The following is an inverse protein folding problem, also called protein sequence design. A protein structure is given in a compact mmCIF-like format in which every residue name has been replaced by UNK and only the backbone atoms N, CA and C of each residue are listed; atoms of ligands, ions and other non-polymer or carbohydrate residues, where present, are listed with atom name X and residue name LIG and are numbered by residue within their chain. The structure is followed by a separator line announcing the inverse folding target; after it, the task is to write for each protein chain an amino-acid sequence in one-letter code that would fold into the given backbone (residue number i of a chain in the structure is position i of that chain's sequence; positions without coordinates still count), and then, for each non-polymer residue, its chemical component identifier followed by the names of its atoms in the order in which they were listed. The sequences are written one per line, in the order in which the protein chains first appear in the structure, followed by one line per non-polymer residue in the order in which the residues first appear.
data_IF_100023891420
#
_entry.id   IF_100023891420
#
_cell.length_a   1.000
_cell.length_b   1.000
_cell.length_c   1.000
_cell.angle_alpha   90.00
_cell.angle_beta   90.00
_cell.angle_gamma   90.00
#
_symmetry.space_group_name_H-M   'P 1'
#
loop_
_entity.id
_entity.type
_entity.pdbx_description
1 polymer ?
#
# COMPACT_ATOMS: atom_id res chain seq x y z
N UNK A 1 -9.97 11.86 -18.36
CA UNK A 1 -10.73 10.63 -17.90
C UNK A 1 -11.86 11.15 -16.91
N UNK A 2 -13.38 11.06 -17.23
CA UNK A 2 -14.39 11.51 -15.89
C UNK A 2 -14.28 10.45 -15.19
N UNK A 3 -14.89 10.67 -13.91
CA UNK A 3 -15.19 10.09 -12.80
C UNK A 3 -16.03 8.65 -13.51
N UNK A 4 -17.12 8.49 -13.88
CA UNK A 4 -18.08 7.37 -14.84
C UNK A 4 -17.16 6.51 -15.08
N UNK A 5 -16.11 6.92 -16.10
CA UNK A 5 -15.09 6.30 -17.36
C UNK A 5 -14.11 5.49 -16.39
N UNK A 6 -13.37 6.39 -14.90
CA UNK A 6 -12.31 5.24 -14.25
C UNK A 6 -12.88 4.43 -13.28
N UNK A 7 -14.71 4.61 -12.81
CA UNK A 7 -15.36 3.90 -11.77
C UNK A 7 -15.18 2.66 -12.72
N UNK A 8 -16.21 3.02 -14.29
CA UNK A 8 -16.16 1.74 -15.32
C UNK A 8 -14.90 0.95 -15.31
N UNK A 9 -13.73 1.75 -15.45
CA UNK A 9 -12.83 0.82 -15.79
C UNK A 9 -11.28 0.00 -14.20
N UNK A 10 -11.91 0.48 -13.07
CA UNK A 10 -11.55 0.07 -11.83
C UNK A 10 -12.81 -0.73 -11.29
N UNK A 11 -14.20 -0.35 -11.54
CA UNK A 11 -14.69 -1.62 -10.89
C UNK A 11 -15.03 -0.65 -9.73
N UNK A 12 -14.98 0.38 -9.12
CA UNK A 12 -15.35 1.55 -8.18
C UNK A 12 -16.33 2.05 -8.49
N UNK A 13 -17.19 2.28 -7.45
CA UNK A 13 -18.37 3.49 -7.50
C UNK A 13 -17.95 4.32 -7.90
N UNK A 14 -18.95 5.28 -8.86
CA UNK A 14 -18.40 6.50 -8.81
C UNK A 14 -18.35 7.73 -7.50
N UNK A 15 -19.70 7.00 -6.34
CA UNK A 15 -20.04 7.55 -4.88
C UNK A 15 -18.73 7.69 -4.79
N UNK A 16 -17.66 6.19 -4.35
CA UNK A 16 -16.99 6.12 -3.54
C UNK A 16 -15.47 7.16 -4.25
N UNK A 17 -15.37 7.28 -5.98
CA UNK A 17 -14.64 8.10 -5.59
C UNK A 17 -14.45 9.39 -5.56
N UNK A 18 -16.03 9.80 -5.90
CA UNK A 18 -15.86 11.39 -5.45
C UNK A 18 -15.80 11.72 -4.09
N UNK A 19 -16.28 10.53 -3.08
CA UNK A 19 -15.61 11.00 -1.95
C UNK A 19 -14.30 10.99 -1.25
N UNK A 20 -13.92 10.14 -2.32
CA UNK A 20 -11.83 10.04 -2.06
C UNK A 20 -11.45 11.22 -3.13
N UNK A 21 -11.71 12.25 -3.91
CA UNK A 21 -11.50 13.28 -4.43
C UNK A 21 -11.80 14.25 -2.97
N UNK A 22 -13.18 14.13 -2.55
CA UNK A 22 -13.56 15.20 -1.64
C UNK A 22 -12.62 15.25 -0.30
N UNK A 23 -11.36 14.28 -0.50
CA UNK A 23 -10.80 13.91 0.86
C UNK A 23 -11.74 13.49 2.05
N UNK A 24 -13.19 13.06 1.72
CA UNK A 24 -14.05 12.19 2.58
C UNK A 24 -13.66 10.70 3.01
N UNK A 25 -13.06 9.97 2.23
CA UNK A 25 -12.69 8.96 2.42
C UNK A 25 -11.36 8.30 1.83
N UNK A 26 -10.35 7.58 2.56
CA UNK A 26 -9.06 6.97 2.33
C UNK A 26 -9.25 5.80 1.58
N UNK A 27 -8.69 6.08 -0.12
CA UNK A 27 -8.97 4.58 -0.50
C UNK A 27 -7.86 3.46 -0.26
N UNK A 28 -8.30 2.21 0.16
CA UNK A 28 -7.38 1.31 0.64
C UNK A 28 -6.53 1.18 -0.69
N UNK A 29 -5.37 0.58 -0.33
CA UNK A 29 -4.19 -0.07 -0.95
C UNK A 29 -4.26 -0.89 -2.47
N UNK A 30 -4.99 -1.66 -2.15
CA UNK A 30 -5.80 -2.34 -3.58
C UNK A 30 -6.59 -2.33 -3.86
N UNK A 31 -7.72 -1.23 -3.75
CA UNK A 31 -8.08 -0.12 -4.36
C UNK A 31 -7.27 1.10 -5.55
N UNK A 32 -6.22 1.57 -4.48
CA UNK A 32 -5.22 2.47 -5.31
C UNK A 32 -4.37 1.38 -6.43
N UNK A 33 -4.31 0.12 -5.99
CA UNK A 33 -3.74 -0.46 -7.40
C UNK A 33 -3.96 -0.24 -8.52
N UNK A 34 -5.68 -0.32 -8.40
CA UNK A 34 -6.48 -0.53 -9.67
C UNK A 34 -6.78 0.84 -10.11
N UNK A 35 -6.72 2.15 -9.48
CA UNK A 35 -6.61 3.43 -9.81
C UNK A 35 -5.12 3.54 -10.26
N UNK A 36 -4.10 3.13 -10.04
CA UNK A 36 -2.52 3.29 -10.68
C UNK A 36 -2.47 2.87 -11.81
N UNK A 37 -2.91 1.57 -11.93
CA UNK A 37 -3.08 0.85 -13.67
C UNK A 37 -4.06 1.95 -14.27
N UNK A 38 -5.22 2.03 -14.29
CA UNK A 38 -6.36 2.76 -14.74
C UNK A 38 -5.85 4.19 -15.08
N UNK A 39 -4.67 5.11 -14.03
CA UNK A 39 -4.43 6.47 -14.45
C UNK A 39 -3.00 6.17 -15.11
N UNK A 40 -2.45 5.70 -14.95
CA UNK A 40 -0.96 5.55 -15.35
C UNK A 40 0.13 6.04 -14.49
N UNK A 41 -0.47 6.06 -13.15
CA UNK A 41 0.07 7.15 -12.06
C UNK A 41 0.27 5.83 -11.03
N UNK A 42 1.63 6.43 -10.79
CA UNK A 42 2.28 5.99 -9.44
C UNK A 42 1.19 4.98 -8.50
N UNK A 43 1.48 4.63 -7.50
CA UNK A 43 0.88 3.70 -6.44
C UNK A 43 0.96 4.76 -4.91
N UNK A 44 2.09 5.07 -4.94
CA UNK A 44 3.28 6.22 -3.77
C UNK A 44 2.62 7.79 -3.96
N UNK A 45 1.75 8.18 -6.04
CA UNK A 45 1.50 9.40 -5.75
C UNK A 45 0.42 9.44 -5.17
N UNK A 46 -0.77 8.75 -5.72
CA UNK A 46 -1.98 8.53 -5.55
C UNK A 46 -2.05 8.37 -3.66
N UNK A 47 -1.27 7.49 -2.81
CA UNK A 47 -1.21 7.13 -1.91
C UNK A 47 -0.90 8.40 -0.88
N UNK A 48 -0.01 9.51 -1.54
CA UNK A 48 0.52 10.59 -0.83
C UNK A 48 1.99 9.66 0.22
N UNK A 49 2.17 8.69 -0.56
CA UNK A 49 3.29 7.93 0.49
C UNK A 49 4.64 8.32 0.61
N UNK A 50 4.98 9.38 -0.55
CA UNK A 50 6.67 9.73 -0.26
C UNK A 50 7.15 10.52 0.84
N UNK A 51 6.12 11.38 1.31
CA UNK A 51 6.25 11.93 3.10
C UNK A 51 6.29 11.06 4.04
N UNK A 52 6.03 9.65 3.45
CA UNK A 52 5.78 8.52 4.84
C UNK A 52 7.29 8.43 5.71
N UNK A 53 7.69 8.58 6.55
CA UNK A 53 9.12 8.23 7.42
C UNK A 53 10.05 7.06 6.78
N UNK A 54 11.07 7.44 7.22
CA UNK A 54 12.16 5.73 6.87
C UNK A 54 12.69 5.46 8.25
N UNK A 55 13.08 5.87 8.80
CA UNK A 55 13.75 6.29 10.21
C UNK A 55 14.27 4.99 10.70
N UNK A 56 13.20 4.16 10.62
CA UNK A 56 13.07 2.71 11.44
C UNK A 56 13.08 1.56 10.80
N UNK A 57 13.05 0.25 10.43
CA UNK A 57 12.98 -0.50 10.10
C UNK A 57 11.45 -0.94 9.59
N UNK A 58 10.65 -0.54 10.94
CA UNK A 58 8.60 -0.64 10.60
C UNK A 58 8.62 0.26 10.09
N UNK A 59 9.31 1.55 9.78
CA UNK A 59 8.87 2.62 8.99
C UNK A 59 8.98 2.61 7.38
N UNK A 60 10.00 1.48 6.98
CA UNK A 60 10.37 1.56 6.04
C UNK A 60 9.69 0.38 5.31
N UNK A 61 9.06 -0.95 5.99
CA UNK A 61 8.27 -2.10 5.68
C UNK A 61 6.52 -1.34 5.16
N UNK A 62 6.24 -0.31 6.22
CA UNK A 62 5.07 -0.05 5.92
C UNK A 62 5.46 1.00 4.91
N UNK A 63 6.13 1.74 4.25
CA UNK A 63 6.39 2.70 2.85
C UNK A 63 6.07 1.57 1.80
N UNK A 64 7.29 0.40 2.18
CA UNK A 64 7.68 -0.74 0.56
C UNK A 64 6.00 -1.25 0.52
N UNK A 65 5.31 -1.74 1.82
CA UNK A 65 4.27 -2.23 1.65
C UNK A 65 2.87 -0.94 0.97
N UNK A 66 3.15 -0.24 1.13
CA UNK A 66 1.96 0.46 0.62
C UNK A 66 2.65 1.42 -0.87
N UNK A 67 3.68 1.05 -1.14
CA UNK A 67 4.35 1.36 -2.35
C UNK A 67 4.07 0.53 -3.22
N UNK A 68 3.93 -0.67 -2.77
CA UNK A 68 3.10 -2.05 -3.58
C UNK A 68 1.81 -1.95 -3.14
N UNK A 69 0.93 -1.13 -3.03
CA UNK A 69 -0.25 -1.25 -2.90
C UNK A 69 -0.79 -2.23 -2.10
N UNK A 70 -0.09 -3.14 -1.37
CA UNK A 70 -0.78 -4.21 -0.34
C UNK A 70 -1.41 -3.74 1.06
N UNK A 71 -2.36 -3.97 1.46
CA UNK A 71 -2.74 -4.54 2.84
C UNK A 71 -2.08 -5.22 3.60
N UNK A 72 -2.42 -4.72 4.81
CA UNK A 72 -1.53 -5.77 5.86
C UNK A 72 -1.98 -6.96 5.86
N UNK A 73 -3.35 -7.96 5.34
CA UNK A 73 -3.47 -9.05 5.17
C UNK A 73 -2.88 -9.66 3.88
N UNK A 74 -3.21 -9.02 2.86
CA UNK A 74 -2.21 -9.24 1.40
C UNK A 74 -0.38 -9.49 1.74
N UNK A 75 -0.24 -8.56 2.39
CA UNK A 75 0.82 -8.54 3.12
C UNK A 75 1.50 -9.89 3.66
N UNK A 76 0.97 -10.08 4.63
CA UNK A 76 1.41 -11.36 5.15
C UNK A 76 0.81 -12.54 5.10
N UNK A 77 -0.02 -12.58 3.89
CA UNK A 77 -0.12 -13.47 2.92
C UNK A 77 0.87 -14.24 1.66
N UNK A 78 1.65 -13.02 1.34
CA UNK A 78 2.76 -13.13 0.76
C UNK A 78 3.84 -13.57 2.07
N UNK A 79 4.14 -13.64 3.05
CA UNK A 79 4.68 -14.48 4.08
C UNK A 79 4.54 -15.87 4.76
N UNK A 80 2.97 -15.85 4.53
CA UNK A 80 1.66 -16.84 5.20
C UNK A 80 2.10 -16.42 6.77
N UNK A 81 1.77 -15.09 7.44
CA UNK A 81 2.07 -14.48 8.15
C UNK A 81 0.62 -13.68 8.31
N UNK A 82 0.21 -13.63 9.79
CA UNK A 82 -1.09 -13.08 10.15
C UNK A 82 -0.81 -11.20 10.08
N UNK A 83 -1.99 -10.48 9.46
CA UNK A 83 -1.87 -9.37 9.41
C UNK A 83 -1.59 -8.32 11.05
N UNK A 84 -1.26 -9.16 11.74
CA UNK A 84 -1.03 -8.84 13.06
C UNK A 84 0.47 -9.03 13.05
N UNK A 85 1.14 -9.76 12.80
CA UNK A 85 2.55 -9.57 12.76
C UNK A 85 3.23 -8.66 11.47
N UNK A 86 2.35 -8.32 10.88
CA UNK A 86 3.19 -7.44 9.75
C UNK A 86 2.74 -6.20 10.27
N UNK A 87 2.01 -6.13 11.54
CA UNK A 87 1.98 -4.93 12.32
C UNK A 87 2.50 -4.57 13.49
N UNK A 88 3.15 -5.75 13.86
CA UNK A 88 4.15 -6.07 15.04
C UNK A 88 5.22 -5.20 14.50
N UNK A 89 5.84 -5.76 13.34
CA UNK A 89 7.12 -5.01 12.49
C UNK A 89 6.82 -4.24 11.81
N UNK A 90 6.02 -3.39 11.50
CA UNK A 90 5.50 -1.96 11.30
C UNK A 90 5.93 -0.88 12.45
N UNK A 91 5.64 -1.36 13.77
CA UNK A 91 5.36 -0.72 14.75
C UNK A 91 6.89 -0.85 15.57
N UNK A 92 7.89 -1.46 14.72
CA UNK A 92 8.90 -1.85 15.60
C UNK A 92 8.73 -2.62 16.97
N UNK A 93 8.10 -3.79 17.34
CA UNK A 93 7.27 -4.43 18.18
C UNK A 93 7.98 -5.43 18.51
N UNK A 94 8.88 -6.00 17.29
CA UNK A 94 10.07 -7.29 17.18
C UNK A 94 10.24 -7.28 15.91
N UNK A 95 11.75 -7.86 15.74
CA UNK A 95 12.07 -7.97 14.11
C UNK A 95 11.40 -8.72 13.49
N UNK A 96 11.33 -8.90 11.85
CA UNK A 96 11.73 -9.96 11.55
C UNK A 96 12.89 -10.88 11.37
N UNK A 97 12.88 -12.55 11.53
CA UNK A 97 14.03 -13.44 11.42
C UNK A 97 14.63 -12.82 10.22
N UNK A 98 15.94 -13.33 9.91
CA UNK A 98 16.73 -13.43 8.72
C UNK A 98 15.84 -14.54 7.31
N UNK A 99 15.08 -15.22 7.48
CA UNK A 99 14.55 -15.56 6.43
C UNK A 99 13.45 -14.81 5.91
N UNK A 100 12.84 -13.95 6.47
CA UNK A 100 11.93 -13.26 6.57
C UNK A 100 12.26 -11.66 5.50
N UNK A 101 13.72 -10.96 6.45
CA UNK A 101 14.73 -10.16 5.66
C UNK A 101 14.74 -10.44 4.28
N UNK A 102 15.07 -11.50 3.76
CA UNK A 102 15.64 -11.78 2.62
C UNK A 102 14.45 -11.36 1.58
N UNK A 103 13.54 -11.77 2.04
CA UNK A 103 12.28 -11.79 0.92
C UNK A 103 11.90 -10.42 1.19
N UNK A 104 11.64 -9.50 2.46
CA UNK A 104 11.52 -8.09 2.56
C UNK A 104 12.74 -7.47 2.30
N UNK A 105 13.84 -7.57 1.96
CA UNK A 105 14.71 -6.53 0.96
C UNK A 105 14.29 -6.41 -0.68
N UNK A 106 13.51 -7.39 -0.85
CA UNK A 106 12.80 -7.26 -2.30
C UNK A 106 11.66 -6.22 -2.60
N UNK A 107 11.53 -6.62 -1.26
CA UNK A 107 9.74 -5.59 -1.53
C UNK A 107 10.59 -3.66 -0.83
N UNK A 108 11.68 -3.86 -0.12
CA UNK A 108 12.58 -2.38 0.16
C UNK A 108 13.01 -1.82 -0.85
N UNK A 109 13.31 -2.32 -1.88
CA UNK A 109 14.30 -2.25 -3.20
C UNK A 109 13.37 -0.99 -3.65
N UNK A 110 12.20 -0.84 -3.56
CA UNK A 110 11.49 0.23 -4.50
C UNK A 110 11.97 1.91 -3.53
N UNK A 111 12.94 2.08 -2.41
CA UNK A 111 12.85 3.02 -2.00
C UNK A 111 13.74 3.16 -1.89
N UNK A 112 14.88 2.76 -2.77
CA UNK A 112 16.40 2.46 -2.75
C UNK A 112 16.24 3.90 -4.02
#
# INVERSE_FOLDING_TARGET
MLLVDLAAATGLSVRSLRLAEQNKSTVSPPNLRRLSEALGVSIAYLGCFENLPEHTLGQRIKKARLYHGYNKREFGEIFGLSPSMILGWEKDEYRPSEKYMEHLNTFLAILH
#
